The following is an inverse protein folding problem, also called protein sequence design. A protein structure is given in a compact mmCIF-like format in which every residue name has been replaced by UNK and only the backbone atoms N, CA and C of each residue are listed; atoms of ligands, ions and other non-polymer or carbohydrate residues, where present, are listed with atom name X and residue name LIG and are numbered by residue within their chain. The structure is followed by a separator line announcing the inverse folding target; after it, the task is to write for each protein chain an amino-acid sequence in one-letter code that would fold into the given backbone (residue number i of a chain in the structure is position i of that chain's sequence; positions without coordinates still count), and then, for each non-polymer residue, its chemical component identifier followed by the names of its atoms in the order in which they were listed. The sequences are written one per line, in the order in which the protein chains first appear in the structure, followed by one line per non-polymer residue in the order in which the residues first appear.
data_IF_089273757863
#
_entry.id   IF_089273757863
#
_cell.length_a   1.000
_cell.length_b   1.000
_cell.length_c   1.000
_cell.angle_alpha   90.00
_cell.angle_beta   90.00
_cell.angle_gamma   90.00
#
_symmetry.space_group_name_H-M   'P 1'
#
loop_
_entity.id
_entity.type
_entity.pdbx_description
1 polymer ?
#
# COMPACT_ATOMS: atom_id res chain seq x y z
N UNK A 1 -2.92 8.85 12.35
CA UNK A 1 -1.97 10.01 12.71
C UNK A 1 -1.21 9.69 14.31
N UNK A 2 -2.30 9.63 15.18
CA UNK A 2 -1.60 9.51 16.59
C UNK A 2 -1.07 8.38 17.01
N UNK A 3 -1.84 7.07 16.45
CA UNK A 3 -1.41 5.94 16.71
C UNK A 3 0.11 5.47 16.20
N UNK A 4 0.71 5.67 14.78
CA UNK A 4 2.04 5.95 14.61
C UNK A 4 2.45 6.99 15.21
N UNK A 5 2.34 8.10 15.65
CA UNK A 5 3.18 9.25 16.55
C UNK A 5 3.58 8.21 17.73
N UNK A 6 2.46 7.37 18.32
CA UNK A 6 2.79 6.42 19.49
C UNK A 6 3.86 5.81 19.61
N UNK A 7 3.89 4.88 18.34
CA UNK A 7 4.49 3.99 17.85
C UNK A 7 6.25 4.40 18.12
N UNK A 8 6.57 5.46 17.09
CA UNK A 8 7.52 5.81 16.59
C UNK A 8 7.83 6.32 17.68
N UNK A 9 7.07 7.18 18.99
CA UNK A 9 7.78 7.30 20.19
C UNK A 9 8.25 6.44 21.04
N UNK A 10 7.65 5.48 21.48
CA UNK A 10 7.44 4.44 22.11
C UNK A 10 8.94 3.41 21.21
N UNK A 11 8.82 3.59 20.08
CA UNK A 11 10.34 2.47 19.26
C UNK A 11 11.58 3.47 19.48
N UNK A 12 11.46 4.81 20.00
CA UNK A 12 12.62 5.35 19.48
C UNK A 12 13.51 5.29 18.90
N UNK A 13 14.92 4.59 19.03
CA UNK A 13 15.88 4.66 18.20
C UNK A 13 15.62 3.06 17.36
N UNK A 14 14.92 2.45 17.80
CA UNK A 14 14.27 1.15 16.96
C UNK A 14 13.56 1.60 15.54
N UNK A 15 12.87 2.87 15.69
CA UNK A 15 11.84 3.24 14.43
C UNK A 15 12.60 3.49 13.30
N UNK A 16 13.85 3.17 13.06
CA UNK A 16 14.46 3.00 12.13
C UNK A 16 14.94 2.00 11.58
N UNK A 17 15.09 0.99 12.49
CA UNK A 17 15.12 -0.39 11.80
C UNK A 17 13.68 -0.90 11.90
N UNK A 18 12.25 -0.21 12.04
CA UNK A 18 11.00 -0.91 11.95
C UNK A 18 10.54 -0.14 10.46
N UNK A 19 9.53 -1.34 9.62
CA UNK A 19 9.09 -0.97 8.72
C UNK A 19 7.26 -1.22 9.06
N UNK A 20 6.80 0.37 9.53
CA UNK A 20 4.47 -0.22 9.56
C UNK A 20 4.31 -0.29 8.31
N UNK A 21 3.74 -1.26 8.01
CA UNK A 21 2.81 -1.25 6.94
C UNK A 21 1.59 -1.32 6.71
N UNK A 22 0.99 -0.16 7.01
CA UNK A 22 -0.68 -0.21 6.91
C UNK A 22 -1.27 -0.11 5.14
N UNK A 23 -2.05 -1.77 5.25
CA UNK A 23 -2.95 -1.64 4.46
C UNK A 23 -4.24 -2.36 4.57
N UNK A 24 -4.91 -2.45 2.94
CA UNK A 24 -6.07 -3.22 3.48
C UNK A 24 -6.88 -4.15 2.22
N UNK A 25 -7.09 -5.30 2.50
CA UNK A 25 -7.64 -6.00 1.27
C UNK A 25 -8.85 -5.90 0.43
N UNK A 26 -9.26 -4.66 1.14
CA UNK A 26 -10.70 -3.98 -0.06
C UNK A 26 -9.85 -2.56 -0.26
N UNK A 27 -10.84 -2.59 -1.85
CA UNK A 27 -10.40 -1.56 -2.35
C UNK A 27 -12.58 -0.73 -2.28
N UNK A 28 -12.47 0.32 -2.47
CA UNK A 28 -13.81 0.76 -2.81
C UNK A 28 -14.28 1.37 -4.01
N UNK A 29 -15.65 1.25 -4.35
CA UNK A 29 -16.41 1.98 -5.96
C UNK A 29 -16.00 3.40 -6.04
N UNK A 30 -15.92 3.56 -7.29
CA UNK A 30 -15.85 5.15 -6.99
C UNK A 30 -17.16 5.66 -7.37
N UNK A 31 -18.15 5.17 -7.45
CA UNK A 31 -19.64 5.45 -7.29
C UNK A 31 -20.10 5.35 -5.75
N UNK A 32 -21.29 6.66 -5.44
CA UNK A 32 -21.55 6.60 -3.86
C UNK A 32 -23.16 5.21 -4.22
N UNK A 33 -22.82 4.86 -3.17
CA UNK A 33 -24.26 3.63 -3.40
C UNK A 33 -25.46 4.58 -2.51
N UNK A 34 -26.52 3.61 -2.42
CA UNK A 34 -27.67 4.01 -2.42
C UNK A 34 -28.13 4.42 -0.81
N UNK A 35 -26.98 4.56 -0.01
CA UNK A 35 -27.18 4.58 1.09
C UNK A 35 -25.85 5.87 1.93
N UNK A 36 -25.43 6.30 0.19
CA UNK A 36 -24.23 7.41 0.93
C UNK A 36 -23.18 7.91 0.86
N UNK A 37 -22.39 6.06 1.70
CA UNK A 37 -21.50 5.30 1.20
C UNK A 37 -20.89 4.60 -0.12
N UNK A 38 -19.61 4.21 0.03
CA UNK A 38 -18.88 2.91 -1.25
C UNK A 38 -19.50 1.67 -0.57
N UNK A 39 -19.32 1.13 -1.69
CA UNK A 39 -19.07 -0.74 -1.71
C UNK A 39 -17.68 -1.17 -1.62
N UNK A 40 -17.61 -2.51 -1.15
CA UNK A 40 -15.92 -3.19 -1.70
C UNK A 40 -16.11 -3.03 -2.86
N UNK A 41 -14.59 -2.61 -3.31
CA UNK A 41 -13.98 -2.74 -4.83
C UNK A 41 -12.60 -2.98 -4.64
N UNK A 42 -11.84 -3.10 -5.88
CA UNK A 42 -10.53 -3.62 -6.20
C UNK A 42 -9.46 -3.12 -5.31
N UNK A 43 -9.12 -1.96 -5.92
CA UNK A 43 -7.98 -0.97 -5.46
C UNK A 43 -8.02 0.02 -4.25
N UNK A 44 -6.92 0.26 -3.63
CA UNK A 44 -6.87 0.77 -2.92
C UNK A 44 -5.64 1.76 -2.02
N UNK A 45 -5.56 1.97 -1.29
CA UNK A 45 -4.06 2.46 -0.80
C UNK A 45 -3.55 1.77 0.37
N UNK A 46 -1.89 1.97 0.14
CA UNK A 46 -1.12 0.97 0.95
C UNK A 46 -0.81 2.33 1.87
N UNK A 47 -0.03 2.74 2.84
CA UNK A 47 1.15 3.23 3.86
C UNK A 47 2.09 2.89 4.03
N UNK A 48 2.90 2.96 4.41
CA UNK A 48 4.56 2.79 4.85
C UNK A 48 5.15 3.95 5.95
N UNK A 49 5.85 3.46 6.66
CA UNK A 49 6.70 4.44 7.95
C UNK A 49 7.43 3.47 8.69
N UNK A 50 8.72 4.91 8.38
CA UNK A 50 9.71 3.92 8.77
C UNK A 50 10.80 5.41 9.57
N UNK A 51 11.74 5.46 10.14
CA UNK A 51 12.46 6.27 10.25
C UNK A 51 13.58 6.66 9.05
N UNK A 52 13.62 5.33 8.27
CA UNK A 52 14.64 4.82 7.60
C UNK A 52 14.11 4.98 5.85
N UNK A 53 12.89 5.82 5.86
CA UNK A 53 12.59 5.78 4.52
C UNK A 53 13.35 7.82 4.35
N UNK A 54 13.71 7.44 2.97
CA UNK A 54 14.89 8.72 2.28
C UNK A 54 13.89 9.81 1.85
N UNK A 55 12.45 9.59 1.66
CA UNK A 55 11.30 10.19 0.95
C UNK A 55 9.94 10.33 1.49
N UNK A 56 10.53 10.51 3.02
CA UNK A 56 8.97 10.58 3.90
C UNK A 56 7.72 11.76 3.38
N UNK A 57 6.69 11.71 3.49
CA UNK A 57 5.74 12.70 3.03
C UNK A 57 5.28 12.86 1.29
N UNK A 58 6.31 11.71 0.88
CA UNK A 58 5.63 11.56 -0.48
C UNK A 58 4.76 10.83 -0.83
N UNK A 59 3.81 10.70 -2.25
CA UNK A 59 2.75 10.00 -2.19
C UNK A 59 3.43 9.19 -4.12
N UNK A 60 3.63 7.77 -3.65
CA UNK A 60 4.12 7.43 -4.84
C UNK A 60 2.49 6.93 -6.06
N UNK A 61 2.39 7.39 -6.82
CA UNK A 61 1.22 6.70 -7.90
C UNK A 61 1.52 6.89 -9.08
N UNK A 62 0.50 5.67 -9.56
CA UNK A 62 0.41 5.24 -10.78
C UNK A 62 -0.99 5.42 -11.19
N UNK A 63 -1.45 6.97 -11.04
CA UNK A 63 -3.05 7.36 -11.19
C UNK A 63 -3.77 6.55 -12.49
N UNK A 64 -4.62 5.82 -12.23
CA UNK A 64 -5.42 5.49 -13.57
C UNK A 64 -6.19 6.69 -13.66
N UNK A 65 -6.93 7.43 -12.94
CA UNK A 65 -7.92 8.39 -13.48
C UNK A 65 -9.34 7.76 -12.71
N UNK A 66 -10.61 8.57 -12.53
CA UNK A 66 -12.10 7.66 -12.34
C UNK A 66 -12.64 8.17 -12.93
N UNK A 67 -12.28 8.35 -14.52
CA UNK A 67 -13.51 8.60 -15.57
C UNK A 67 -14.19 7.25 -16.09
N UNK A 68 -15.09 6.93 -16.64
CA UNK A 68 -15.95 5.75 -16.43
C UNK A 68 -15.43 4.62 -17.17
N UNK A 69 -14.47 4.91 -18.43
CA UNK A 69 -13.49 4.42 -19.51
C UNK A 69 -12.17 3.74 -18.45
N UNK A 70 -12.04 4.57 -17.37
CA UNK A 70 -10.84 4.23 -16.61
C UNK A 70 -10.88 3.31 -15.78
N UNK A 71 -12.00 3.14 -14.87
CA UNK A 71 -12.55 2.17 -13.96
C UNK A 71 -11.85 1.03 -14.68
N UNK A 72 -11.89 -0.27 -13.29
CA UNK A 72 -12.03 -1.54 -13.25
C UNK A 72 -13.15 -1.92 -13.49
N UNK A 73 -13.78 -2.91 -14.71
CA UNK A 73 -14.91 -3.05 -14.88
C UNK A 73 -16.21 -1.65 -14.86
N UNK A 74 -15.69 -1.02 -15.00
CA UNK A 74 -16.84 0.49 -15.14
C UNK A 74 -17.16 0.85 -13.36
N UNK A 75 -16.50 0.10 -12.62
CA UNK A 75 -17.03 0.66 -11.00
C UNK A 75 -15.74 0.78 -10.26
N UNK A 76 -15.05 0.16 -10.32
CA UNK A 76 -13.56 0.18 -9.14
C UNK A 76 -13.15 1.04 -9.64
N UNK A 77 -12.24 1.54 -8.55
CA UNK A 77 -10.67 2.25 -8.86
C UNK A 77 -9.92 0.80 -9.66
N UNK A 78 -9.51 1.38 -10.76
CA UNK A 78 -8.68 0.23 -11.19
C UNK A 78 -7.18 0.40 -10.35
N UNK A 79 -6.56 -1.58 -10.46
CA UNK A 79 -5.16 -1.33 -9.44
C UNK A 79 -4.18 -1.00 -10.89
N UNK A 80 -3.09 -0.81 -10.14
CA UNK A 80 -1.83 -0.17 -11.18
C UNK A 80 -0.89 -1.08 -10.72
N UNK A 81 -1.22 -1.50 -9.09
CA UNK A 81 0.58 -2.34 -8.37
C UNK A 81 -0.70 -3.74 -7.77
N UNK A 82 0.08 -4.76 -7.97
CA UNK A 82 -0.18 -5.94 -6.84
C UNK A 82 0.47 -5.73 -5.39
N UNK A 83 -0.53 -6.27 -4.66
CA UNK A 83 -0.12 -5.63 -2.97
C UNK A 83 1.18 -6.89 -2.78
N UNK A 84 1.61 -8.00 -3.56
CA UNK A 84 2.47 -8.44 -3.08
C UNK A 84 3.55 -8.24 -3.54
N UNK A 85 4.36 -7.62 -5.12
CA UNK A 85 4.79 -6.44 -5.08
C UNK A 85 5.33 -5.53 -4.27
N UNK A 86 4.58 -4.48 -3.86
CA UNK A 86 4.37 -3.69 -3.38
C UNK A 86 5.52 -4.01 -2.10
N UNK A 87 4.62 -5.14 -1.28
CA UNK A 87 5.27 -5.47 0.20
C UNK A 87 6.27 -5.95 -0.12
N UNK A 88 6.67 -6.73 -0.87
CA UNK A 88 7.83 -7.41 -0.93
C UNK A 88 9.09 -6.35 -1.56
N UNK A 89 8.83 -5.81 -2.60
CA UNK A 89 10.09 -4.03 -2.32
C UNK A 89 10.20 -3.42 -1.56
N UNK A 90 8.81 -3.29 -0.95
CA UNK A 90 8.97 -2.70 0.42
C UNK A 90 10.08 -3.29 1.45
N UNK A 91 10.20 -4.35 1.57
CA UNK A 91 10.73 -5.52 2.93
C UNK A 91 12.18 -5.30 1.79
N UNK A 92 12.56 -5.52 0.82
CA UNK A 92 13.80 -5.64 -0.10
C UNK A 92 14.40 -4.48 0.13
N UNK A 93 14.22 -3.14 0.00
CA UNK A 93 14.67 -1.74 0.34
C UNK A 93 14.94 -1.55 1.58
N UNK A 94 13.62 -1.97 2.53
CA UNK A 94 14.22 -1.79 4.23
C UNK A 94 15.19 -2.48 4.86
N UNK A 95 15.64 -3.42 4.17
CA UNK A 95 16.27 -4.47 4.59
C UNK A 95 17.59 -5.23 4.27
N UNK A 96 17.37 -4.08 2.87
CA UNK A 96 18.51 -4.62 1.73
C UNK A 96 18.61 -5.86 1.42
N UNK A 97 17.77 -6.38 1.15
CA UNK A 97 17.34 -7.66 0.76
C UNK A 97 17.05 -8.04 -1.27
N UNK A 98 17.52 -8.91 -1.33
CA UNK A 98 16.96 -9.20 -3.21
C UNK A 98 15.56 -9.13 -3.23
N UNK A 99 14.86 -8.13 -4.36
CA UNK A 99 13.68 -8.18 -4.37
C UNK A 99 12.72 -9.28 -4.96
N UNK A 100 13.68 -10.02 -5.81
CA UNK A 100 12.82 -10.87 -6.32
C UNK A 100 12.95 -12.06 -5.91
N UNK A 101 13.70 -12.38 -4.73
CA UNK A 101 14.13 -13.55 -3.62
C UNK A 101 13.58 -13.20 -2.69
N UNK A 102 13.25 -12.29 -2.38
CA UNK A 102 12.28 -11.63 -1.42
C UNK A 102 11.03 -12.16 -1.57
N UNK A 103 10.46 -11.48 -2.76
CA UNK A 103 8.97 -11.88 -3.46
C UNK A 103 8.85 -13.33 -3.43
N UNK A 104 10.07 -13.97 -3.97
CA UNK A 104 9.66 -16.02 -4.68
C UNK A 104 9.40 -16.25 -2.92
N UNK A 105 10.04 -15.75 -2.22
CA UNK A 105 9.97 -16.64 -0.64
C UNK A 105 8.81 -15.96 0.18
N UNK A 106 8.07 -15.00 -0.03
CA UNK A 106 7.17 -14.44 0.74
C UNK A 106 5.84 -14.84 -0.49
N UNK A 107 5.76 -14.87 -1.59
CA UNK A 107 4.50 -15.09 -2.22
C UNK A 107 4.87 -15.99 -3.66
N UNK A 108 5.24 -17.02 -2.95
CA UNK A 108 5.48 -18.37 -3.96
C UNK A 108 4.69 -18.72 -5.19
N UNK A 109 3.77 -18.45 -5.58
CA UNK A 109 2.77 -18.21 -6.42
C UNK A 109 2.34 -16.91 -7.13
N UNK A 110 3.25 -16.11 -6.83
CA UNK A 110 3.20 -14.94 -7.54
C UNK A 110 4.76 -14.81 -8.45
N UNK A 111 4.45 -15.45 -9.34
CA UNK A 111 5.36 -15.67 -10.63
C UNK A 111 5.09 -14.78 -12.00
#
# INVERSE_FOLDING_TARGET
DALIGTLRDALGSEWSNTLVMVATEFGRTVAFNGTGGTDHGTASAAMLFSGALANGGNIVADWPGMKPSQLYEGRDLKPTMRFEQFASDALARHYALDPVKTRASLFPDFA
#
